data_IF_175775590072
#
_entry.id   IF_175775590072
#
_cell.length_a   1.000
_cell.length_b   1.000
_cell.length_c   1.000
_cell.angle_alpha   90.00
_cell.angle_beta   90.00
_cell.angle_gamma   90.00
#
_symmetry.space_group_name_H-M   'P 1'
#
loop_
_entity.id
_entity.type
_entity.pdbx_description
1 polymer ?
#
# COMPACT_ATOMS: atom_id res chain seq x y z
N UNK A 1 8.33 7.98 8.76
CA UNK A 1 8.07 8.64 7.68
C UNK A 1 6.95 7.77 6.76
N UNK A 2 5.64 8.22 5.96
CA UNK A 2 4.25 8.01 5.77
C UNK A 2 4.54 7.09 4.22
N UNK A 3 3.47 5.94 4.09
CA UNK A 3 3.28 5.75 2.96
C UNK A 3 2.08 6.74 2.19
N UNK A 4 2.86 6.99 0.86
CA UNK A 4 1.47 7.92 0.32
C UNK A 4 1.29 7.17 -1.52
N UNK A 5 0.25 6.61 -1.33
CA UNK A 5 0.53 6.03 -2.26
C UNK A 5 -0.78 6.40 -3.80
N UNK A 6 -0.10 6.63 -4.87
CA UNK A 6 -0.70 7.36 -6.21
C UNK A 6 -1.91 6.82 -6.52
N UNK A 7 -2.62 7.57 -6.89
CA UNK A 7 -4.00 6.98 -7.61
C UNK A 7 -3.50 5.80 -8.65
N UNK A 8 -2.60 5.43 -9.57
CA UNK A 8 -1.97 4.25 -10.12
C UNK A 8 -0.69 4.46 -9.74
N UNK A 9 0.02 3.10 -10.02
CA UNK A 9 1.46 2.95 -10.03
C UNK A 9 1.82 1.70 -10.80
N UNK A 10 2.91 1.98 -11.64
CA UNK A 10 3.27 0.90 -12.59
C UNK A 10 4.22 0.09 -12.19
N UNK A 11 3.90 -1.46 -11.94
CA UNK A 11 5.41 -2.05 -11.49
C UNK A 11 5.40 -3.02 -12.61
N UNK A 12 6.41 -3.17 -13.66
CA UNK A 12 6.16 -3.73 -15.06
C UNK A 12 6.84 -5.89 -14.81
N UNK A 13 7.73 -5.49 -13.92
CA UNK A 13 8.42 -6.79 -12.87
C UNK A 13 6.78 -7.83 -13.00
N UNK A 14 5.64 -7.00 -12.07
CA UNK A 14 4.46 -8.10 -12.41
C UNK A 14 4.33 -9.16 -13.32
N UNK A 15 4.52 -8.66 -14.54
CA UNK A 15 4.06 -9.51 -15.96
C UNK A 15 5.37 -10.65 -15.62
N UNK A 16 6.71 -10.77 -15.14
CA UNK A 16 7.47 -11.92 -15.12
C UNK A 16 7.40 -12.88 -13.47
N UNK A 17 6.78 -12.13 -12.70
CA UNK A 17 6.71 -12.71 -11.17
C UNK A 17 5.20 -13.16 -10.98
N UNK A 18 4.32 -13.19 -11.95
CA UNK A 18 2.94 -13.02 -11.11
C UNK A 18 2.64 -14.77 -11.29
N UNK A 19 3.82 -15.59 -11.70
CA UNK A 19 3.56 -17.26 -11.23
C UNK A 19 4.02 -17.82 -10.42
N UNK A 20 5.21 -16.60 -9.42
CA UNK A 20 6.19 -16.58 -8.30
C UNK A 20 5.40 -17.14 -7.29
N UNK A 21 5.93 -18.48 -6.21
CA UNK A 21 5.12 -18.38 -4.56
C UNK A 21 5.44 -17.08 -4.11
N UNK A 22 6.48 -16.42 -4.15
CA UNK A 22 6.25 -15.71 -3.27
C UNK A 22 6.17 -14.35 -3.79
N UNK A 23 5.21 -14.36 -4.70
CA UNK A 23 4.45 -13.09 -5.81
C UNK A 23 3.75 -11.31 -4.88
N UNK A 24 3.09 -12.50 -3.50
CA UNK A 24 2.38 -11.87 -2.50
C UNK A 24 3.62 -10.62 -1.32
N UNK A 25 4.26 -11.24 -0.82
CA UNK A 25 5.18 -10.79 -0.42
C UNK A 25 6.66 -9.85 -1.02
N UNK A 26 6.99 -10.57 -2.54
CA UNK A 26 7.71 -9.24 -3.17
C UNK A 26 6.53 -7.76 -3.30
N UNK A 27 5.54 -8.08 -4.14
CA UNK A 27 4.60 -7.26 -4.88
C UNK A 27 4.47 -5.97 -3.18
N UNK A 28 4.66 -6.38 -2.06
CA UNK A 28 4.44 -5.72 -0.68
C UNK A 28 5.85 -5.41 -0.36
N UNK A 29 7.01 -6.19 -0.61
CA UNK A 29 8.36 -5.22 -0.53
C UNK A 29 8.24 -3.95 -1.89
N UNK A 30 7.97 -4.51 -2.87
CA UNK A 30 8.53 -3.63 -4.15
C UNK A 30 7.44 -2.12 -3.52
N UNK A 31 6.60 -2.28 -3.04
CA UNK A 31 5.48 -1.18 -3.08
C UNK A 31 5.92 -0.41 -2.10
N UNK A 32 6.13 -0.60 -0.57
CA UNK A 32 6.82 0.06 -0.22
C UNK A 32 8.28 0.58 -0.28
N UNK A 33 8.83 0.23 -1.22
CA UNK A 33 10.49 1.06 -1.76
C UNK A 33 9.87 1.98 -2.72
N UNK A 34 8.85 1.26 -3.77
CA UNK A 34 8.66 2.73 -4.93
C UNK A 34 8.06 3.78 -4.13
N UNK A 35 7.44 3.20 -3.03
CA UNK A 35 6.24 4.37 -2.34
C UNK A 35 7.48 5.26 -1.66
N UNK A 36 8.59 4.76 -0.75
CA UNK A 36 9.41 5.55 -0.23
C UNK A 36 10.42 6.68 -1.11
N UNK A 37 10.72 5.68 -2.51
CA UNK A 37 11.40 6.43 -3.49
C UNK A 37 10.77 7.69 -4.07
N UNK A 38 9.11 7.71 -4.41
CA UNK A 38 8.51 9.06 -5.02
C UNK A 38 8.80 9.60 -3.59
N UNK A 39 9.13 9.61 -2.30
CA UNK A 39 9.08 10.57 -1.40
C UNK A 39 10.04 11.27 -1.05
N UNK A 40 11.39 10.62 -1.85
CA UNK A 40 12.48 11.08 -1.71
C UNK A 40 12.43 12.18 -2.98
N UNK A 41 11.77 11.94 -4.16
CA UNK A 41 11.69 12.65 -5.08
C UNK A 41 10.63 13.61 -4.84
N UNK A 42 9.58 13.94 -4.30
CA UNK A 42 8.88 14.84 -3.53
C UNK A 42 8.48 15.04 -2.47
N UNK A 43 9.28 15.39 -1.43
CA UNK A 43 9.12 15.67 0.06
C UNK A 43 7.86 16.61 0.44
N UNK A 44 7.16 17.56 -0.55
CA UNK A 44 6.19 18.74 -0.26
C UNK A 44 4.96 17.96 0.18
N UNK A 45 4.94 16.43 0.20
CA UNK A 45 3.77 15.70 0.49
C UNK A 45 3.41 15.65 2.12
N UNK A 46 2.71 17.10 2.83
CA UNK A 46 2.36 17.19 4.44
C UNK A 46 1.03 16.68 4.45
N UNK A 47 0.44 15.39 4.00
CA UNK A 47 -0.23 14.83 3.90
C UNK A 47 -0.95 13.42 5.00
N UNK A 48 -1.47 13.84 5.83
CA UNK A 48 -1.40 12.24 6.50
C UNK A 48 -1.41 10.79 5.82
N UNK A 49 -0.45 10.43 6.06
CA UNK A 49 -0.28 9.26 5.39
C UNK A 49 -0.58 7.69 5.77
N UNK A 50 -0.38 6.47 5.20
CA UNK A 50 0.09 5.24 5.78
C UNK A 50 1.46 5.15 6.49
N UNK A 51 1.06 4.61 7.88
CA UNK A 51 2.47 5.08 8.38
C UNK A 51 3.21 3.31 8.14
N UNK A 52 2.56 2.27 8.30
CA UNK A 52 3.03 1.32 7.90
C UNK A 52 1.78 0.32 7.00
N UNK A 53 2.60 -0.57 6.08
CA UNK A 53 1.57 -1.70 5.32
C UNK A 53 2.15 -3.28 5.52
N UNK A 54 1.27 -3.69 5.75
CA UNK A 54 1.48 -4.89 5.56
C UNK A 54 0.68 -6.39 5.12
N UNK A 55 0.84 -7.43 4.56
CA UNK A 55 0.11 -8.57 4.71
C UNK A 55 -1.11 -8.33 3.09
N UNK A 56 -0.33 -8.56 1.65
CA UNK A 56 -1.11 -8.62 0.58
C UNK A 56 -2.07 -9.81 1.19
N UNK A 57 -3.47 -9.78 0.46
CA UNK A 57 -4.15 -10.88 0.22
C UNK A 57 -5.08 -10.30 -1.48
N UNK A 58 -4.95 -11.48 -1.92
CA UNK A 58 -5.58 -11.41 -3.32
C UNK A 58 -6.45 -12.07 -3.64
N UNK A 59 -7.53 -10.98 -3.45
CA UNK A 59 -9.26 -11.70 -3.33
C UNK A 59 -9.83 -12.14 -4.36
N UNK A 60 -9.63 -12.00 -5.49
CA UNK A 60 -9.37 -12.16 -6.98
C UNK A 60 -9.09 -12.23 -7.83
N UNK A 61 -8.59 -13.29 -9.08
CA UNK A 61 -7.87 -13.25 -9.53
C UNK A 61 -9.14 -13.81 -11.46
N UNK A 62 -9.08 -12.26 -11.85
CA UNK A 62 -10.20 -12.63 -12.82
C UNK A 62 -9.16 -11.95 -14.23
N UNK A 63 -8.58 -13.20 -14.87
CA UNK A 63 -7.80 -13.50 -16.08
C UNK A 63 -6.44 -12.14 -15.57
N UNK A 64 -6.48 -11.69 -16.55
CA UNK A 64 -4.93 -10.28 -16.67
C UNK A 64 -5.32 -9.20 -15.26
N UNK A 65 -6.84 -9.08 -14.66
CA UNK A 65 -6.85 -8.65 -13.10
C UNK A 65 -6.67 -8.65 -12.18
N UNK A 66 -6.21 -8.55 -11.28
CA UNK A 66 -5.98 -9.19 -9.88
C UNK A 66 -6.39 -8.15 -8.93
N UNK A 67 -7.15 -8.42 -8.05
CA UNK A 67 -8.27 -7.45 -7.19
C UNK A 67 -7.11 -8.40 -5.79
N UNK A 68 -7.22 -7.34 -4.97
CA UNK A 68 -6.56 -7.64 -3.14
C UNK A 68 -6.98 -6.70 -2.60
N UNK A 69 -6.01 -6.54 -1.71
CA UNK A 69 -6.54 -5.96 -0.38
C UNK A 69 -4.95 -5.62 0.34
N UNK A 70 -4.36 -4.71 1.03
CA UNK A 70 -3.36 -4.31 1.61
C UNK A 70 -3.75 -4.22 3.06
N UNK A 71 -3.04 -4.43 4.35
CA UNK A 71 -3.84 -4.01 5.98
C UNK A 71 -2.99 -3.23 5.95
N UNK A 72 -3.37 -1.52 6.33
CA UNK A 72 -2.48 -0.57 6.43
C UNK A 72 -3.10 -0.18 7.98
N UNK A 73 -2.16 0.45 8.16
CA UNK A 73 -1.66 1.60 9.59
C UNK A 73 -1.91 3.17 9.37
N UNK A 74 -2.84 4.26 9.77
CA UNK A 74 -2.92 5.04 9.53
C UNK A 74 -2.31 5.90 11.14
N UNK A 75 -1.49 7.28 10.80
CA UNK A 75 -1.48 7.89 11.92
C UNK A 75 -2.18 8.65 11.71
N UNK A 76 -2.73 8.74 12.98
CA UNK A 76 -3.77 9.81 13.54
C UNK A 76 -3.20 11.15 14.28
N UNK A 77 -3.05 12.18 13.17
CA UNK A 77 -2.93 13.20 14.62
C UNK A 77 -3.91 13.09 15.51
N UNK A 78 -3.24 13.49 16.72
CA UNK A 78 -3.74 13.76 17.86
C UNK A 78 -3.80 15.09 17.79
N UNK A 79 -5.31 15.79 17.22
CA UNK A 79 -5.32 17.31 17.51
C UNK A 79 -6.28 17.50 18.89
N UNK A 80 -4.91 17.22 19.66
CA UNK A 80 -4.93 18.37 21.19
C UNK A 80 -7.01 17.71 21.95
N UNK A 81 -6.87 16.16 22.48
CA UNK A 81 -7.31 16.82 23.98
C UNK A 81 -6.46 15.46 25.07
N UNK A 82 -6.19 16.23 26.11
CA UNK A 82 -5.39 15.51 27.10
C UNK A 82 -6.56 14.69 27.60
N UNK A 83 -6.31 13.14 27.56
CA UNK A 83 -7.00 12.39 28.50
C UNK A 83 -6.75 11.04 28.49
N UNK A 84 -5.37 10.85 29.63
CA UNK A 84 -5.04 9.64 30.18
C UNK A 84 -5.79 8.42 29.57
N UNK A 85 -5.75 7.74 28.96
CA UNK A 85 -6.08 6.34 28.67
C UNK A 85 -5.02 5.69 27.61
N UNK A 86 -4.23 4.22 28.44
CA UNK A 86 -3.25 3.97 27.45
C UNK A 86 -4.00 2.80 26.80
N UNK A 87 -4.26 3.52 26.26
CA UNK A 87 -4.90 2.53 24.90
C UNK A 87 -4.73 2.73 23.54
N UNK A 88 -3.84 3.18 22.78
CA UNK A 88 -2.85 3.88 21.36
C UNK A 88 -3.31 2.50 20.42
N UNK A 89 -4.84 2.22 20.01
CA UNK A 89 -5.54 1.69 19.26
C UNK A 89 -5.21 2.77 17.71
N UNK A 90 -4.10 2.81 17.37
CA UNK A 90 -3.67 3.49 15.83
C UNK A 90 -4.85 2.83 14.89
N UNK A 91 -5.45 3.27 14.18
CA UNK A 91 -6.61 2.42 13.78
C UNK A 91 -5.96 1.88 12.20
N UNK A 92 -6.27 0.92 12.27
CA UNK A 92 -5.85 -0.29 11.09
C UNK A 92 -6.95 0.11 10.24
N UNK A 93 -6.82 0.07 8.56
CA UNK A 93 -7.59 -0.09 7.57
C UNK A 93 -7.34 -1.04 6.66
N UNK A 94 -7.75 -1.00 4.93
CA UNK A 94 -7.53 -1.86 4.61
C UNK A 94 -7.66 -0.96 3.41
N UNK A 95 -7.01 -1.15 2.58
CA UNK A 95 -6.20 -0.55 0.76
C UNK A 95 -6.77 -1.38 -0.21
N UNK A 96 -7.52 -1.08 -0.68
CA UNK A 96 -7.88 -1.44 -1.79
C UNK A 96 -6.87 -1.45 -3.02
N UNK A 97 -7.02 -2.48 -3.94
CA UNK A 97 -6.44 -2.37 -5.03
C UNK A 97 -6.84 -3.44 -6.28
N UNK A 98 -6.02 -2.84 -7.96
CA UNK A 98 -6.63 -3.65 -8.96
C UNK A 98 -5.10 -3.49 -9.34
N UNK A 99 -4.81 -4.93 -10.30
CA UNK A 99 -3.39 -4.72 -10.31
C UNK A 99 -3.53 -5.47 -11.75
N UNK A 100 -3.24 -4.76 -13.56
CA UNK A 100 -2.98 -5.84 -14.45
C UNK A 100 -1.63 -6.46 -14.94
N UNK A 101 -1.63 -7.88 -14.74
CA UNK A 101 -0.85 -8.31 -14.72
C UNK A 101 -0.19 -8.78 -15.77
N UNK A 102 -0.69 -8.07 -16.88
CA UNK A 102 0.23 -7.96 -17.80
C UNK A 102 0.92 -6.92 -18.39
N UNK A 103 0.28 -6.04 -18.09
CA UNK A 103 1.11 -4.70 -17.67
C UNK A 103 2.31 -4.08 -16.54
N UNK A 104 1.60 -4.44 -15.22
CA UNK A 104 1.99 -3.97 -14.10
C UNK A 104 1.35 -2.53 -13.19
N UNK A 105 0.18 -2.61 -14.18
CA UNK A 105 -0.37 -1.34 -14.24
C UNK A 105 -1.40 -1.28 -12.74
N UNK A 106 -1.28 -0.78 -11.70
CA UNK A 106 -1.72 -0.89 -10.18
C UNK A 106 -2.61 -0.30 -10.13
N UNK A 107 -3.99 0.08 -9.34
CA UNK A 107 -4.92 1.15 -9.06
C UNK A 107 -5.16 0.90 -7.58
N UNK A 108 -5.05 1.71 -6.64
CA UNK A 108 -5.91 2.12 -5.30
C UNK A 108 -7.07 2.62 -5.18
N UNK A 109 -7.95 2.07 -4.49
CA UNK A 109 -9.19 2.38 -3.79
C UNK A 109 -9.52 2.52 -2.70
#
# INVERSE_FOLDING_TARGET
MYLIFPDSMVIPEVASRREDNHFEDWLTATLIENTNQQQKDNPESSLRGITDLWMLEIAERKGKTWMGTFQVKFETADQGTISNDSSSDQPTGVLSFSINTDTGEMKFA
#
